data_IF_339726249990
#
_entry.id   IF_339726249990
#
_cell.length_a   1.000
_cell.length_b   1.000
_cell.length_c   1.000
_cell.angle_alpha   90.00
_cell.angle_beta   90.00
_cell.angle_gamma   90.00
#
_symmetry.space_group_name_H-M   'P 1'
#
loop_
_entity.id
_entity.type
_entity.pdbx_description
1 polymer ?
#
# COMPACT_ATOMS: atom_id res chain seq x y z
N UNK A 1 5.94 -7.81 41.36
CA UNK A 1 7.12 -7.35 41.17
C UNK A 1 8.52 -6.75 41.78
N UNK A 2 9.59 -7.37 41.83
CA UNK A 2 10.29 -6.91 42.62
C UNK A 2 11.57 -5.83 42.19
N UNK A 3 11.40 -4.43 43.42
CA UNK A 3 12.51 -3.35 42.74
C UNK A 3 14.23 -3.72 43.96
N UNK A 4 14.59 -3.28 43.18
CA UNK A 4 16.24 -2.57 43.87
C UNK A 4 16.55 -1.45 42.98
N UNK A 5 17.64 -0.86 44.75
CA UNK A 5 18.10 -0.15 44.44
C UNK A 5 19.40 0.09 44.18
N UNK A 6 19.90 -0.75 43.95
CA UNK A 6 21.38 -1.60 44.02
C UNK A 6 21.66 -1.17 42.29
N UNK A 7 22.17 -0.41 41.66
CA UNK A 7 21.73 0.21 39.77
C UNK A 7 23.28 0.93 39.67
N UNK A 8 23.64 -0.06 38.99
CA UNK A 8 25.24 0.53 38.01
C UNK A 8 24.53 0.85 36.81
N UNK A 9 25.08 1.85 35.94
CA UNK A 9 24.57 2.70 34.87
C UNK A 9 26.20 2.31 34.09
N UNK A 10 26.34 2.09 33.27
CA UNK A 10 27.87 2.10 32.48
C UNK A 10 27.57 3.27 31.72
N UNK A 11 29.18 4.04 31.06
CA UNK A 11 28.72 4.79 29.60
C UNK A 11 28.26 3.85 28.36
N UNK A 12 28.16 4.83 27.39
CA UNK A 12 27.69 4.51 26.23
C UNK A 12 29.09 2.87 25.49
N UNK A 13 28.40 2.18 24.99
CA UNK A 13 28.78 1.11 24.59
C UNK A 13 28.39 1.15 22.71
N UNK A 14 29.53 0.85 22.23
CA UNK A 14 29.67 0.99 20.81
C UNK A 14 30.54 -0.49 20.21
N UNK A 15 29.60 -1.11 19.06
CA UNK A 15 29.68 -2.30 18.46
C UNK A 15 29.41 -1.99 16.98
N UNK A 16 30.99 -2.20 16.22
CA UNK A 16 31.42 -2.02 14.96
C UNK A 16 30.41 -2.56 14.37
N UNK A 17 30.18 -2.35 12.98
CA UNK A 17 29.17 -3.05 11.54
C UNK A 17 28.01 -4.10 12.07
N UNK A 18 27.00 -3.18 13.27
CA UNK A 18 25.75 -3.49 13.20
C UNK A 18 25.18 -2.22 13.13
N UNK A 19 23.32 -2.50 12.56
CA UNK A 19 22.67 -1.69 12.18
C UNK A 19 22.53 -0.52 13.52
N UNK A 20 22.52 -0.98 14.75
CA UNK A 20 22.07 -0.99 15.94
C UNK A 20 23.64 -0.85 16.65
N UNK A 21 23.90 -0.05 16.37
CA UNK A 21 25.72 -0.03 17.20
C UNK A 21 25.72 0.22 18.29
N UNK A 22 24.92 1.81 18.73
CA UNK A 22 25.31 2.44 20.26
C UNK A 22 24.13 1.66 21.25
N UNK A 23 24.94 1.57 22.66
CA UNK A 23 24.64 0.12 23.49
C UNK A 23 24.62 1.81 24.70
N UNK A 24 23.13 0.94 25.42
CA UNK A 24 23.43 1.28 26.76
C UNK A 24 23.63 -0.36 27.55
N UNK A 25 24.43 -0.06 28.86
CA UNK A 25 24.25 -1.27 29.71
C UNK A 25 24.33 -0.84 31.38
N UNK A 26 23.65 -1.74 32.03
CA UNK A 26 23.22 -1.48 33.53
C UNK A 26 23.69 -2.37 33.82
N UNK A 27 23.14 -2.59 35.25
CA UNK A 27 23.13 -3.79 36.35
C UNK A 27 21.89 -3.14 37.12
N UNK A 28 21.21 -4.43 37.76
CA UNK A 28 19.91 -4.16 38.77
C UNK A 28 20.04 -5.64 39.01
N UNK A 29 20.52 -5.78 40.78
CA UNK A 29 20.81 -6.37 41.56
C UNK A 29 21.89 -7.49 40.95
N UNK A 30 22.94 -7.21 40.28
CA UNK A 30 23.89 -8.08 40.07
C UNK A 30 23.16 -8.62 38.74
N UNK A 31 22.37 -8.10 37.83
CA UNK A 31 21.84 -8.52 36.46
C UNK A 31 22.03 -7.88 35.50
N UNK A 32 22.83 -8.16 34.48
CA UNK A 32 23.21 -7.23 33.54
C UNK A 32 22.05 -7.01 32.58
N UNK A 33 21.91 -6.08 32.60
CA UNK A 33 20.93 -5.55 31.03
C UNK A 33 21.21 -4.67 30.23
N UNK A 34 20.69 -4.54 28.89
CA UNK A 34 21.42 -3.57 27.61
C UNK A 34 20.57 -3.23 26.77
N UNK A 35 20.34 -1.88 25.99
CA UNK A 35 19.55 -1.88 25.08
C UNK A 35 20.46 -0.64 23.98
N UNK A 36 20.28 -1.70 22.37
CA UNK A 36 21.33 -0.87 21.53
C UNK A 36 20.08 -0.30 20.64
N UNK A 37 20.36 1.07 20.34
CA UNK A 37 19.71 1.74 19.62
C UNK A 37 20.84 2.05 17.67
N UNK A 38 20.48 2.98 16.98
CA UNK A 38 20.61 3.14 15.29
C UNK A 38 21.67 4.44 15.94
N UNK A 39 21.07 5.05 16.96
CA UNK A 39 22.19 6.66 17.03
C UNK A 39 22.65 6.64 18.25
N UNK A 40 23.59 7.40 18.50
CA UNK A 40 23.90 8.00 19.63
C UNK A 40 23.59 8.73 20.58
N UNK A 41 23.07 9.63 19.57
CA UNK A 41 21.94 10.97 20.36
C UNK A 41 20.50 9.74 21.34
N UNK A 42 19.89 8.70 21.36
CA UNK A 42 19.28 7.76 20.91
C UNK A 42 19.61 7.17 22.52
N UNK A 43 20.57 6.53 22.35
CA UNK A 43 21.07 5.87 23.26
C UNK A 43 21.78 6.48 24.51
N UNK A 44 22.17 8.49 24.47
CA UNK A 44 22.87 8.94 25.70
C UNK A 44 21.41 9.44 25.77
N UNK A 45 20.43 9.60 25.67
CA UNK A 45 19.01 10.67 26.01
C UNK A 45 18.65 9.42 27.00
N UNK A 46 18.50 7.47 26.45
CA UNK A 46 18.02 6.94 26.92
C UNK A 46 18.64 6.45 28.52
N UNK A 47 20.24 6.74 28.06
CA UNK A 47 21.19 6.20 29.40
C UNK A 47 20.35 7.69 30.56
N UNK A 48 20.39 8.98 30.35
CA UNK A 48 20.26 10.30 31.12
C UNK A 48 18.90 9.85 31.67
N UNK A 49 18.05 9.53 30.99
CA UNK A 49 16.68 8.80 31.49
C UNK A 49 16.65 7.52 32.89
N UNK A 50 17.64 6.57 32.42
CA UNK A 50 17.79 5.70 33.33
C UNK A 50 18.93 6.80 34.74
N UNK A 51 20.07 7.47 34.62
CA UNK A 51 20.32 8.20 35.53
C UNK A 51 19.36 9.32 36.23
N UNK A 52 18.48 9.47 35.41
CA UNK A 52 17.52 10.50 36.43
C UNK A 52 17.15 10.01 37.09
N UNK A 53 16.37 8.62 36.98
CA UNK A 53 15.47 7.61 38.18
C UNK A 53 16.42 7.36 39.10
N UNK A 54 17.03 7.22 38.58
CA UNK A 54 18.48 6.54 40.03
C UNK A 54 18.78 7.77 40.77
N UNK A 55 19.05 8.49 40.87
CA UNK A 55 19.76 10.00 41.55
C UNK A 55 18.22 10.15 41.90
N UNK A 56 16.97 9.86 41.84
CA UNK A 56 15.93 10.17 42.04
C UNK A 56 15.65 9.41 43.43
N UNK A 57 16.22 7.94 43.64
CA UNK A 57 16.06 6.89 44.34
C UNK A 57 14.79 5.93 43.95
N UNK A 58 14.62 6.48 42.49
CA UNK A 58 13.16 4.91 41.90
C UNK A 58 14.08 3.73 42.09
N UNK A 59 13.24 2.67 42.53
CA UNK A 59 13.59 1.54 42.21
C UNK A 59 13.45 0.97 40.79
N UNK A 60 14.37 0.20 40.98
CA UNK A 60 14.49 -0.63 39.13
C UNK A 60 13.83 -2.02 39.63
N UNK A 61 12.95 -2.12 38.41
CA UNK A 61 12.30 -3.63 38.41
C UNK A 61 13.55 -4.40 38.10
N UNK A 62 13.65 -5.95 38.94
CA UNK A 62 14.52 -7.03 38.85
C UNK A 62 14.31 -7.77 37.67
N UNK A 63 13.34 -7.78 37.04
CA UNK A 63 13.18 -8.51 36.18
C UNK A 63 13.27 -8.24 34.44
N UNK A 64 12.77 -6.60 34.64
CA UNK A 64 12.89 -5.97 32.93
C UNK A 64 13.95 -5.18 33.05
N UNK A 65 14.80 -4.87 34.56
CA UNK A 65 15.84 -3.32 34.72
C UNK A 65 15.70 -2.53 34.79
N UNK A 66 13.89 -2.04 34.31
CA UNK A 66 13.79 -0.49 34.26
C UNK A 66 13.41 0.22 35.68
N UNK A 67 13.37 1.25 35.64
CA UNK A 67 13.06 2.25 36.70
C UNK A 67 11.81 2.22 37.00
N UNK A 68 10.95 2.31 38.18
CA UNK A 68 9.32 1.96 38.40
C UNK A 68 8.50 3.03 37.64
N UNK A 69 9.08 4.24 37.46
CA UNK A 69 8.87 5.45 36.57
C UNK A 69 8.20 4.91 35.19
N UNK A 70 8.97 4.02 34.27
CA UNK A 70 9.30 3.74 32.82
C UNK A 70 8.73 2.73 32.51
N UNK A 71 8.57 1.60 33.98
CA UNK A 71 7.88 0.03 33.98
C UNK A 71 6.02 0.67 33.85
N UNK A 72 5.69 1.64 34.68
CA UNK A 72 4.31 2.09 35.04
C UNK A 72 4.31 2.64 34.02
N UNK A 73 5.16 3.53 33.22
CA UNK A 73 4.39 4.17 31.56
C UNK A 73 4.09 3.30 30.62
N UNK A 74 4.81 2.35 30.56
CA UNK A 74 4.87 1.13 29.63
C UNK A 74 3.74 0.48 30.33
N UNK A 75 3.13 0.21 31.25
CA UNK A 75 1.75 -0.75 31.82
C UNK A 75 0.68 0.25 31.08
N UNK A 76 1.27 1.12 31.12
CA UNK A 76 -0.28 2.21 31.01
C UNK A 76 -1.01 2.83 29.66
N UNK A 77 0.27 2.37 28.90
CA UNK A 77 -0.25 2.69 27.04
C UNK A 77 -1.75 1.73 27.12
N UNK A 78 -2.31 2.72 26.54
CA UNK A 78 -3.29 1.83 25.95
C UNK A 78 -3.36 1.70 24.16
N UNK A 79 -3.68 0.93 23.77
CA UNK A 79 -4.17 0.34 22.61
C UNK A 79 -4.48 1.94 21.18
N UNK A 80 -5.15 2.27 21.90
CA UNK A 80 -5.88 3.70 21.69
C UNK A 80 -4.20 5.10 20.87
N UNK A 81 -3.64 4.77 22.19
CA UNK A 81 -2.57 5.86 22.18
C UNK A 81 -1.19 5.17 21.39
N UNK A 82 -1.04 3.79 21.71
CA UNK A 82 0.00 3.17 20.67
C UNK A 82 -0.41 3.67 19.04
N UNK A 83 -1.92 3.12 18.86
CA UNK A 83 -2.06 3.27 17.12
C UNK A 83 -1.82 4.94 16.93
N UNK A 84 -2.39 6.06 17.42
CA UNK A 84 -2.02 7.20 17.07
C UNK A 84 -0.95 7.98 17.32
N UNK A 85 0.15 7.11 18.17
CA UNK A 85 1.41 7.03 18.31
C UNK A 85 2.58 6.58 17.09
N UNK A 86 1.79 5.35 16.39
CA UNK A 86 2.41 4.70 14.92
C UNK A 86 1.58 5.60 13.40
N UNK A 87 0.45 6.38 14.00
CA UNK A 87 0.18 7.13 12.80
C UNK A 87 1.21 8.17 12.90
N UNK A 88 1.36 8.62 13.95
CA UNK A 88 2.60 9.72 14.18
C UNK A 88 4.13 9.05 13.26
N UNK A 89 4.18 8.34 13.76
CA UNK A 89 5.74 7.38 13.33
C UNK A 89 5.20 7.42 11.55
N UNK A 90 4.08 7.12 10.85
CA UNK A 90 4.31 6.72 9.69
C UNK A 90 4.26 7.66 8.88
N UNK A 91 3.18 8.67 9.02
CA UNK A 91 2.94 10.05 8.39
C UNK A 91 4.09 10.54 7.92
N UNK A 92 4.71 11.12 8.01
CA UNK A 92 5.87 11.91 7.26
C UNK A 92 6.20 10.91 5.62
N UNK A 93 6.60 9.46 6.01
CA UNK A 93 7.38 8.71 4.82
C UNK A 93 5.89 7.78 4.02
N UNK A 94 4.78 7.99 4.50
CA UNK A 94 3.88 7.35 4.21
C UNK A 94 3.18 8.12 2.93
N UNK A 95 2.83 7.65 1.59
CA UNK A 95 1.83 8.05 0.71
C UNK A 95 0.42 8.04 1.46
N UNK A 96 -0.45 9.31 0.54
CA UNK A 96 -1.43 9.83 0.55
C UNK A 96 -2.27 8.09 0.61
N UNK A 97 -2.33 7.48 0.23
CA UNK A 97 -2.91 6.58 0.17
C UNK A 97 -2.22 5.42 0.62
N UNK A 98 -1.22 5.05 1.50
CA UNK A 98 -1.05 4.34 2.30
C UNK A 98 -1.18 5.20 3.72
N UNK A 99 -1.25 6.36 4.08
CA UNK A 99 -2.15 6.72 5.40
C UNK A 99 -3.64 6.93 5.50
N UNK A 100 -4.24 6.36 4.29
CA UNK A 100 -5.78 6.23 4.11
C UNK A 100 -5.92 4.45 4.69
N UNK A 101 -5.16 3.95 3.99
CA UNK A 101 -4.77 2.74 4.19
C UNK A 101 -4.47 2.21 6.34
N UNK A 102 -3.52 2.80 6.48
CA UNK A 102 -3.64 2.75 8.31
C UNK A 102 -4.45 3.23 8.79
N UNK A 103 -5.17 4.51 8.76
CA UNK A 103 -6.39 4.79 8.81
C UNK A 103 -7.34 3.76 8.83
N UNK A 104 -7.91 3.68 8.15
CA UNK A 104 -8.64 2.05 7.67
C UNK A 104 -8.61 1.11 8.53
N UNK A 105 -7.35 0.53 8.03
CA UNK A 105 -6.68 -0.50 9.16
C UNK A 105 -7.16 -0.80 10.79
N UNK A 106 -6.70 0.40 10.94
CA UNK A 106 -6.50 0.84 12.83
C UNK A 106 -8.08 1.24 13.34
N UNK A 107 -8.60 1.99 12.19
CA UNK A 107 -9.94 2.25 12.59
C UNK A 107 -10.50 1.28 12.39
N UNK A 108 -10.16 0.39 12.43
CA UNK A 108 -11.21 -1.55 12.20
C UNK A 108 -11.23 -1.93 13.17
N UNK A 109 -9.70 -1.98 13.73
CA UNK A 109 -9.40 -2.86 14.58
C UNK A 109 -9.40 -2.30 16.18
N UNK A 110 -9.11 -0.88 16.14
CA UNK A 110 -9.64 0.04 17.70
C UNK A 110 -10.92 0.14 18.25
N UNK A 111 -11.48 -0.38 17.73
CA UNK A 111 -13.29 -0.41 18.50
C UNK A 111 -13.52 -1.97 19.01
N UNK A 112 -12.65 -2.63 18.92
CA UNK A 112 -12.63 -4.42 18.99
C UNK A 112 -11.57 -4.47 20.76
N UNK A 113 -10.47 -3.85 20.37
CA UNK A 113 -9.91 -4.07 21.49
C UNK A 113 -10.02 -2.94 22.64
N UNK A 114 -11.44 -3.29 23.39
CA UNK A 114 -11.77 -2.29 24.31
C UNK A 114 -11.83 -3.17 25.52
N UNK A 115 -11.90 -2.33 26.87
CA UNK A 115 -11.96 -3.23 28.24
C UNK A 115 -14.04 -3.26 28.41
N UNK A 116 -14.76 -3.14 27.58
CA UNK A 116 -16.45 -2.79 28.35
C UNK A 116 -17.05 -2.82 26.55
N UNK A 117 -17.71 -3.37 26.52
CA UNK A 117 -18.59 -2.73 25.28
C UNK A 117 -20.01 -2.11 25.87
N UNK A 118 -20.34 -1.65 27.28
CA UNK A 118 -21.14 -0.90 28.10
C UNK A 118 -20.70 0.53 27.43
N UNK A 119 -22.11 0.96 27.03
CA UNK A 119 -21.86 2.21 26.13
C UNK A 119 -21.15 2.75 25.12
N UNK A 120 -21.15 1.46 24.26
CA UNK A 120 -19.86 1.54 23.01
C UNK A 120 -20.66 2.51 21.84
N UNK A 121 -20.42 3.55 21.51
CA UNK A 121 -21.33 4.42 20.79
C UNK A 121 -21.39 3.54 19.53
N UNK A 122 -22.11 4.55 18.16
CA UNK A 122 -22.75 3.81 17.15
C UNK A 122 -21.29 3.65 16.41
N UNK A 123 -20.95 3.03 15.41
CA UNK A 123 -20.43 1.83 14.88
C UNK A 123 -19.50 3.34 13.79
N UNK A 124 -20.48 4.03 12.84
CA UNK A 124 -20.27 4.80 11.73
C UNK A 124 -19.82 6.24 12.60
N UNK A 125 -20.00 6.40 13.99
CA UNK A 125 -19.61 7.61 14.44
C UNK A 125 -18.08 7.73 14.88
N UNK A 126 -17.86 6.48 15.63
CA UNK A 126 -16.77 5.48 16.83
C UNK A 126 -15.63 5.48 15.14
N UNK A 127 -16.49 5.29 13.65
CA UNK A 127 -15.66 5.20 12.09
C UNK A 127 -15.35 6.45 11.78
N UNK A 128 -16.25 7.32 11.93
CA UNK A 128 -15.90 8.78 11.47
C UNK A 128 -14.95 9.49 12.11
N UNK A 129 -15.23 9.59 13.51
CA UNK A 129 -14.17 9.76 14.85
C UNK A 129 -12.71 9.34 14.31
N UNK A 130 -12.48 7.88 14.21
CA UNK A 130 -11.16 7.16 14.35
C UNK A 130 -10.83 7.52 12.73
N UNK A 131 -11.41 7.36 11.97
CA UNK A 131 -10.67 7.22 10.33
C UNK A 131 -10.22 8.55 10.02
N UNK A 132 -11.64 9.42 10.40
CA UNK A 132 -11.91 11.21 9.70
C UNK A 132 -10.81 11.97 10.63
N UNK A 133 -10.70 11.84 12.07
CA UNK A 133 -9.95 12.46 12.89
C UNK A 133 -8.83 11.58 13.66
N UNK A 134 -8.76 10.87 14.29
CA UNK A 134 -8.11 9.76 15.37
C UNK A 134 -6.62 9.62 14.56
N UNK A 135 -6.71 9.10 13.31
CA UNK A 135 -5.98 8.55 12.86
C UNK A 135 -5.45 9.33 11.42
N UNK A 136 -6.03 10.65 11.32
CA UNK A 136 -5.41 11.42 10.39
C UNK A 136 -4.58 12.85 11.37
N UNK A 137 -3.23 12.63 11.21
CA UNK A 137 -2.88 13.71 11.90
C UNK A 137 -2.54 14.88 11.71
N UNK A 138 -2.76 15.23 10.44
CA UNK A 138 -2.75 16.82 10.22
C UNK A 138 -4.32 17.55 10.90
N UNK A 139 -5.90 16.65 10.76
CA UNK A 139 -6.57 17.02 10.83
C UNK A 139 -6.92 17.09 12.63
N UNK A 140 -5.90 16.15 13.24
CA UNK A 140 -5.99 16.29 15.12
C UNK A 140 -5.05 17.22 15.40
N UNK A 141 -4.05 18.16 14.49
CA UNK A 141 -3.29 18.95 14.80
C UNK A 141 -4.28 20.35 14.47
N UNK A 142 -5.41 20.05 13.28
CA UNK A 142 -5.23 21.91 12.90
C UNK A 142 -7.19 21.92 13.14
N UNK A 143 -7.83 20.41 13.81
CA UNK A 143 -9.23 20.94 13.86
C UNK A 143 -9.53 20.48 15.16
N UNK A 144 -10.62 20.95 16.13
CA UNK A 144 -11.34 20.60 17.21
C UNK A 144 -12.20 19.38 16.33
N UNK A 145 -12.20 17.87 17.12
CA UNK A 145 -13.37 17.43 17.20
C UNK A 145 -14.55 18.08 18.31
N UNK A 146 -15.81 18.06 17.64
CA UNK A 146 -17.17 18.00 18.49
C UNK A 146 -18.26 17.39 18.38
N UNK A 147 -19.04 17.68 19.15
CA UNK A 147 -19.89 16.40 19.19
C UNK A 147 -20.39 15.48 19.21
N UNK A 148 -20.79 14.31 18.50
CA UNK A 148 -20.99 13.00 18.98
C UNK A 148 -19.32 12.46 18.63
N UNK A 149 -19.04 12.53 17.86
CA UNK A 149 -17.59 11.89 17.42
C UNK A 149 -16.84 12.35 18.49
N UNK A 150 -16.69 13.17 19.40
CA UNK A 150 -15.96 13.72 20.52
C UNK A 150 -16.91 12.95 21.65
N UNK A 151 -17.40 13.00 22.25
CA UNK A 151 -17.87 11.90 22.80
C UNK A 151 -17.56 10.37 22.85
N UNK A 152 -17.43 10.19 21.52
CA UNK A 152 -17.21 8.56 21.24
C UNK A 152 -15.71 8.30 21.23
N UNK A 153 -15.11 9.44 21.12
CA UNK A 153 -13.53 9.22 21.17
C UNK A 153 -12.97 9.59 22.65
N UNK A 154 -13.72 10.27 23.29
CA UNK A 154 -13.72 10.32 25.14
C UNK A 154 -14.18 8.73 25.75
N UNK A 155 -15.33 8.09 24.59
CA UNK A 155 -15.59 6.67 25.79
C UNK A 155 -14.83 5.71 25.06
N UNK A 156 -14.04 6.10 23.74
CA UNK A 156 -13.24 5.02 23.83
C UNK A 156 -11.58 5.52 24.57
N UNK A 157 -11.57 6.51 24.48
CA UNK A 157 -9.92 6.59 25.62
C UNK A 157 -10.28 6.26 27.01
N UNK A 158 -11.38 5.92 27.62
CA UNK A 158 -11.82 5.71 28.79
C UNK A 158 -11.96 4.38 28.66
N UNK A 159 -11.64 3.59 27.82
CA UNK A 159 -12.15 2.12 27.70
C UNK A 159 -11.26 1.75 26.44
N UNK A 160 -10.53 2.07 26.29
CA UNK A 160 -9.15 1.44 25.10
C UNK A 160 -8.22 0.32 26.41
N UNK A 161 -8.20 -0.67 25.49
CA UNK A 161 -7.62 -1.68 26.16
C UNK A 161 -5.62 -1.77 26.85
N UNK A 162 -5.42 -1.90 27.36
CA UNK A 162 -3.87 -1.72 27.85
C UNK A 162 -2.91 -2.56 26.80
N UNK A 163 -1.82 -2.42 26.12
CA UNK A 163 -1.47 -3.12 25.39
C UNK A 163 -0.19 -4.01 26.08
N UNK A 164 -0.80 -4.04 27.13
CA UNK A 164 0.15 -4.99 27.78
C UNK A 164 -0.75 -6.40 28.18
N UNK A 165 -1.80 -5.93 27.92
CA UNK A 165 -3.20 -7.27 27.79
C UNK A 165 -2.96 -8.04 26.73
N UNK A 166 -2.64 -7.22 25.42
CA UNK A 166 -2.55 -8.56 24.27
C UNK A 166 -1.29 -9.17 24.49
N UNK A 167 -0.44 -9.62 25.67
CA UNK A 167 0.46 -10.64 25.66
C UNK A 167 -0.07 -11.62 26.89
N UNK A 168 -0.87 -11.50 27.41
CA UNK A 168 -1.41 -12.02 28.59
C UNK A 168 -2.05 -13.23 27.97
N UNK A 169 -1.53 -14.27 28.96
CA UNK A 169 -2.25 -15.81 28.43
C UNK A 169 -2.95 -16.03 27.75
N UNK A 170 -4.30 -15.63 28.91
CA UNK A 170 -5.70 -16.09 29.14
C UNK A 170 -6.33 -15.27 28.12
N UNK A 171 -5.98 -13.82 28.04
CA UNK A 171 -6.73 -13.27 26.68
C UNK A 171 -6.50 -12.63 25.34
N UNK A 172 -5.26 -13.38 25.25
CA UNK A 172 -3.95 -13.14 24.03
C UNK A 172 -5.25 -12.90 22.85
N UNK A 173 -5.57 -14.55 23.11
CA UNK A 173 -5.44 -15.73 21.40
C UNK A 173 -6.75 -14.81 21.28
N UNK A 174 -8.08 -14.76 22.44
CA UNK A 174 -9.52 -14.33 22.13
C UNK A 174 -9.61 -12.67 21.59
N UNK A 175 -8.39 -11.98 22.60
CA UNK A 175 -8.53 -10.39 21.56
C UNK A 175 -7.52 -10.17 20.35
N UNK A 176 -6.35 -11.39 19.95
CA UNK A 176 -6.39 -11.32 18.78
C UNK A 176 -6.80 -11.97 17.53
N UNK A 177 -7.93 -13.14 17.88
CA UNK A 177 -8.49 -13.68 16.99
C UNK A 177 -9.62 -12.74 16.65
N UNK A 178 -10.02 -11.86 17.62
CA UNK A 178 -11.63 -11.11 17.31
C UNK A 178 -10.81 -9.85 16.72
N UNK A 179 -9.51 -9.43 16.79
CA UNK A 179 -8.94 -8.24 15.66
C UNK A 179 -9.09 -8.65 14.17
N UNK A 180 -7.95 -10.08 14.28
CA UNK A 180 -7.81 -10.56 12.88
C UNK A 180 -9.51 -10.38 12.26
N UNK A 181 -10.26 -11.08 13.11
CA UNK A 181 -11.76 -11.57 12.66
C UNK A 181 -12.56 -10.03 11.65
N UNK A 182 -12.58 -9.24 12.49
CA UNK A 182 -12.55 -7.25 12.55
C UNK A 182 -12.47 -7.20 11.43
N UNK A 183 -10.92 -7.54 10.75
CA UNK A 183 -9.88 -6.87 9.73
C UNK A 183 -10.88 -7.65 8.60
N UNK A 184 -11.00 -8.88 8.83
CA UNK A 184 -11.57 -9.70 7.54
C UNK A 184 -13.08 -9.68 7.24
N UNK A 185 -13.74 -9.08 7.97
CA UNK A 185 -14.93 -8.15 7.39
C UNK A 185 -15.15 -6.62 6.77
N UNK A 186 -15.93 -6.54 6.06
CA UNK A 186 -16.33 -5.00 5.61
C UNK A 186 -17.40 -4.19 6.19
N UNK A 187 -17.14 -3.28 6.31
CA UNK A 187 -18.63 -2.56 7.34
C UNK A 187 -19.78 -3.28 7.33
N UNK A 188 -20.47 -3.61 6.07
CA UNK A 188 -22.19 -4.33 6.30
C UNK A 188 -21.93 -5.66 6.50
N UNK A 189 -20.90 -6.26 7.42
CA UNK A 189 -20.28 -7.52 7.86
C UNK A 189 -20.26 -8.71 6.78
N UNK A 190 -19.85 -8.53 5.36
CA UNK A 190 -19.48 -9.47 4.61
C UNK A 190 -17.92 -9.68 4.44
N UNK A 191 -17.90 -10.67 4.27
CA UNK A 191 -15.86 -11.09 3.85
C UNK A 191 -15.59 -9.63 3.20
N UNK A 192 -14.46 -9.15 3.81
CA UNK A 192 -13.00 -8.90 2.61
C UNK A 192 -12.47 -9.22 1.70
N UNK A 193 -12.02 -8.88 1.03
CA UNK A 193 -11.46 -10.00 -0.20
C UNK A 193 -9.78 -9.62 0.46
N UNK A 194 -9.49 -10.75 0.23
CA UNK A 194 -8.36 -11.52 0.81
C UNK A 194 -6.85 -10.38 0.90
N UNK A 195 -6.33 -10.19 -0.37
CA UNK A 195 -5.58 -9.22 -0.62
C UNK A 195 -6.30 -7.74 0.38
N UNK A 196 -7.55 -7.23 0.66
CA UNK A 196 -7.85 -5.95 1.63
C UNK A 196 -7.20 -6.60 3.20
N UNK A 197 -7.89 -8.05 3.14
CA UNK A 197 -7.43 -8.32 4.94
C UNK A 197 -5.78 -8.68 4.87
N UNK A 198 -5.33 -9.02 4.12
CA UNK A 198 -3.87 -8.96 3.86
C UNK A 198 -3.23 -7.51 4.56
N UNK A 199 -3.42 -6.79 3.49
CA UNK A 199 -2.92 -5.28 3.80
C UNK A 199 -3.50 -4.58 5.34
N UNK A 200 -4.59 -5.04 5.66
CA UNK A 200 -4.74 -4.83 7.28
C UNK A 200 -4.57 -5.26 8.32
N UNK A 201 -4.05 -6.55 7.88
CA UNK A 201 -3.33 -7.33 9.01
C UNK A 201 -1.78 -7.47 8.83
N UNK A 202 -1.34 -6.70 7.88
CA UNK A 202 -0.20 -6.51 8.11
C UNK A 202 0.34 -4.99 8.69
N UNK A 203 -0.38 -3.86 8.79
CA UNK A 203 -0.56 -2.63 9.15
C UNK A 203 -1.06 -3.07 11.04
N UNK A 204 -2.11 -3.95 10.73
CA UNK A 204 -1.91 -4.27 12.51
C UNK A 204 -0.59 -5.21 12.97
N UNK A 205 -0.12 -5.66 12.32
CA UNK A 205 1.30 -6.50 12.49
C UNK A 205 2.04 -5.54 13.07
N UNK A 206 2.49 -4.61 12.25
CA UNK A 206 3.30 -3.14 11.89
C UNK A 206 3.02 -2.68 13.29
N UNK A 207 1.97 -2.43 13.65
CA UNK A 207 1.93 -1.81 15.03
C UNK A 207 1.50 -1.68 16.28
N UNK A 208 1.29 -3.69 16.50
CA UNK A 208 2.25 -4.37 17.46
C UNK A 208 4.11 -4.48 17.25
N UNK A 209 4.21 -4.76 16.31
CA UNK A 209 5.75 -4.62 16.39
C UNK A 209 6.55 -2.96 16.65
N UNK A 210 5.75 -1.98 16.46
CA UNK A 210 5.96 -0.51 17.03
C UNK A 210 5.75 -0.74 18.82
N UNK A 211 5.14 -2.02 19.24
CA UNK A 211 4.91 -2.08 20.51
C UNK A 211 6.19 -2.62 21.15
N UNK A 212 6.76 -3.47 20.47
CA UNK A 212 7.97 -4.02 20.85
C UNK A 212 9.04 -3.44 20.40
N UNK A 213 9.23 -2.28 19.60
CA UNK A 213 10.12 -1.74 19.39
C UNK A 213 10.43 -0.43 20.53
N UNK A 214 9.33 -0.09 21.09
CA UNK A 214 9.11 0.72 22.37
C UNK A 214 9.37 0.06 23.67
N UNK A 215 9.53 -1.53 23.52
CA UNK A 215 9.43 -2.26 25.06
C UNK A 215 8.26 -2.38 25.73
N UNK A 216 7.21 -2.22 25.24
CA UNK A 216 5.70 -2.35 25.91
C UNK A 216 5.10 -3.70 25.74
N UNK A 217 5.74 -4.52 24.69
CA UNK A 217 5.34 -5.81 24.06
C UNK A 217 7.05 -6.69 23.97
N UNK A 218 7.53 -7.96 24.92
CA UNK A 218 8.40 -8.61 24.62
C UNK A 218 8.26 -9.29 23.14
N UNK A 219 7.60 -9.52 22.61
CA UNK A 219 7.35 -10.02 21.53
C UNK A 219 6.04 -9.56 20.69
N UNK A 220 6.00 -9.85 19.34
CA UNK A 220 4.91 -9.36 18.37
C UNK A 220 3.76 -11.07 18.66
N UNK A 221 2.37 -10.18 19.79
CA UNK A 221 1.18 -11.45 20.02
C UNK A 221 0.71 -11.99 18.79
N UNK A 222 0.72 -11.58 17.42
CA UNK A 222 0.01 -12.49 16.56
C UNK A 222 0.75 -13.76 16.09
N UNK A 223 1.90 -13.71 16.34
CA UNK A 223 2.73 -14.91 16.22
C UNK A 223 2.72 -16.03 16.60
N UNK A 224 2.18 -15.79 18.12
CA UNK A 224 1.78 -16.89 19.18
C UNK A 224 0.28 -17.29 19.05
N UNK A 225 -0.94 -17.03 17.22
CA UNK A 225 -2.34 -16.85 17.54
C UNK A 225 -2.03 -17.84 16.50
N UNK A 226 -2.86 -19.04 16.30
CA UNK A 226 -3.00 -19.84 14.93
C UNK A 226 -4.66 -19.42 14.19
N UNK A 227 -4.20 -17.91 12.98
CA UNK A 227 -5.21 -17.97 12.37
C UNK A 227 -5.23 -18.07 11.01
N UNK A 228 -6.26 -18.41 10.14
CA UNK A 228 -6.62 -19.07 8.73
C UNK A 228 -6.99 -17.67 8.39
N UNK A 229 -5.44 -17.14 6.97
CA UNK A 229 -5.92 -16.00 6.50
C UNK A 229 -6.82 -16.68 5.64
N UNK A 230 -7.77 -15.74 4.44
CA UNK A 230 -8.58 -16.12 3.94
C UNK A 230 -7.41 -16.03 2.51
N UNK A 231 -7.63 -17.04 1.17
CA UNK A 231 -6.49 -17.68 0.61
C UNK A 231 -6.45 -16.39 -0.61
N UNK A 232 -5.07 -16.18 -0.85
CA UNK A 232 -5.22 -14.82 -2.28
C UNK A 232 -4.88 -15.53 -3.34
N UNK A 233 -5.78 -14.96 -4.72
CA UNK A 233 -5.81 -15.59 -5.84
C UNK A 233 -4.74 -14.90 -6.41
N UNK A 234 -2.87 -15.03 -6.58
CA UNK A 234 -2.00 -14.03 -7.23
C UNK A 234 -2.03 -14.13 -8.82
N UNK A 235 -2.87 -15.01 -8.93
CA UNK A 235 -3.05 -15.22 -10.39
C UNK A 235 -3.43 -13.85 -11.48
N UNK A 236 -3.53 -13.76 -12.61
CA UNK A 236 -4.64 -12.83 -13.08
C UNK A 236 -5.95 -13.89 -13.91
N UNK A 237 -7.00 -13.95 -13.68
CA UNK A 237 -8.02 -14.54 -14.12
C UNK A 237 -8.00 -14.41 -15.54
N UNK A 238 -7.46 -16.08 -16.22
CA UNK A 238 -7.85 -15.78 -17.80
C UNK A 238 -8.77 -15.19 -18.41
N UNK A 239 -9.97 -15.36 -17.82
CA UNK A 239 -11.09 -14.52 -18.39
C UNK A 239 -11.76 -13.26 -18.71
N UNK A 240 -10.37 -12.52 -17.81
CA UNK A 240 -10.60 -10.75 -18.01
C UNK A 240 -9.63 -10.35 -19.18
N UNK A 241 -8.51 -11.22 -19.64
CA UNK A 241 -7.97 -11.91 -20.65
C UNK A 241 -8.92 -11.16 -22.07
N UNK A 242 -8.63 -10.37 -22.93
CA UNK A 242 -9.31 -9.99 -24.10
C UNK A 242 -8.54 -10.03 -25.13
N UNK A 243 -9.05 -10.86 -26.47
CA UNK A 243 -8.45 -10.91 -27.46
C UNK A 243 -7.51 -9.71 -28.54
N UNK A 244 -7.06 -9.75 -29.26
CA UNK A 244 -6.50 -8.66 -30.21
C UNK A 244 -7.55 -8.15 -30.88
N UNK A 245 -8.44 -9.05 -31.02
CA UNK A 245 -9.79 -8.60 -31.81
C UNK A 245 -11.02 -7.75 -31.37
N UNK A 246 -11.08 -8.29 -30.41
CA UNK A 246 -12.53 -8.32 -29.13
C UNK A 246 -11.82 -6.59 -28.28
N UNK A 247 -10.34 -6.58 -28.30
CA UNK A 247 -9.39 -4.72 -28.39
C UNK A 247 -9.60 -3.98 -28.63
N UNK A 248 -9.53 -4.61 -30.56
CA UNK A 248 -10.02 -3.54 -31.31
C UNK A 248 -11.11 -2.85 -31.09
N UNK A 249 -12.26 -4.04 -31.77
CA UNK A 249 -13.55 -3.72 -31.16
C UNK A 249 -14.06 -2.72 -30.28
N UNK A 250 -13.37 -3.03 -28.83
CA UNK A 250 -13.66 -2.18 -28.45
C UNK A 250 -12.93 -0.85 -28.30
N UNK A 251 -12.04 -0.66 -28.52
CA UNK A 251 -11.40 0.39 -28.83
C UNK A 251 -12.14 1.50 -30.19
N UNK A 252 -12.83 0.75 -30.67
CA UNK A 252 -13.39 1.38 -32.09
C UNK A 252 -14.75 1.31 -31.30
N UNK A 253 -15.37 1.32 -30.51
CA UNK A 253 -16.23 1.64 -29.58
C UNK A 253 -16.53 2.54 -28.69
N UNK A 254 -14.92 2.82 -27.91
CA UNK A 254 -15.02 4.01 -27.29
C UNK A 254 -14.41 5.21 -28.48
N UNK A 255 -14.03 4.96 -29.67
CA UNK A 255 -13.91 6.08 -30.67
C UNK A 255 -15.21 6.63 -30.96
N UNK A 256 -16.22 5.78 -31.53
CA UNK A 256 -17.13 6.21 -32.01
C UNK A 256 -17.92 6.79 -31.16
N UNK A 257 -18.11 7.13 -29.49
CA UNK A 257 -18.20 7.35 -28.29
C UNK A 257 -17.49 9.05 -28.26
N UNK A 258 -16.30 8.53 -27.49
CA UNK A 258 -15.56 9.44 -27.06
C UNK A 258 -14.11 9.53 -27.70
N UNK A 259 -13.99 9.91 -28.81
CA UNK A 259 -12.68 10.14 -29.68
C UNK A 259 -11.67 9.95 -28.88
N UNK A 260 -11.26 11.32 -28.05
CA UNK A 260 -10.28 11.99 -27.18
C UNK A 260 -9.70 10.76 -26.22
N UNK A 261 -10.77 9.97 -25.81
CA UNK A 261 -10.11 8.46 -24.77
C UNK A 261 -9.75 7.31 -25.50
N UNK A 262 -9.79 7.44 -26.94
CA UNK A 262 -9.08 6.37 -27.64
C UNK A 262 -7.58 6.04 -27.50
N UNK A 263 -7.01 6.77 -27.61
CA UNK A 263 -5.46 6.83 -27.35
C UNK A 263 -5.22 6.53 -26.10
N UNK A 264 -5.90 7.30 -24.72
CA UNK A 264 -5.63 6.63 -23.36
C UNK A 264 -5.89 5.16 -23.23
N UNK A 265 -7.00 4.92 -23.71
CA UNK A 265 -7.62 3.30 -23.78
C UNK A 265 -6.34 2.60 -24.60
N UNK A 266 -5.95 2.71 -25.69
CA UNK A 266 -4.30 2.28 -26.64
C UNK A 266 -3.23 2.57 -25.52
N UNK A 267 -2.69 3.58 -24.85
CA UNK A 267 -1.61 3.28 -23.79
C UNK A 267 -1.51 2.33 -22.74
N UNK A 268 -3.08 1.97 -22.04
CA UNK A 268 -3.07 0.82 -21.43
C UNK A 268 -3.03 -0.86 -21.97
N UNK A 269 -3.27 -0.62 -23.15
CA UNK A 269 -3.61 -2.09 -24.04
C UNK A 269 -1.48 -1.81 -24.50
N UNK A 270 -1.48 -1.46 -25.69
CA UNK A 270 0.27 -1.38 -26.19
C UNK A 270 1.21 -0.68 -25.97
N UNK A 271 1.09 0.22 -24.72
CA UNK A 271 2.51 0.30 -23.66
C UNK A 271 1.74 -0.20 -22.27
N UNK A 272 1.15 -1.08 -22.37
CA UNK A 272 0.85 -1.83 -20.70
C UNK A 272 1.12 -0.45 -19.42
N UNK A 273 0.32 0.52 -19.43
CA UNK A 273 0.47 1.09 -18.67
C UNK A 273 -0.68 1.43 -17.42
N UNK A 274 -0.66 1.78 -16.78
CA UNK A 274 -1.66 1.53 -15.47
C UNK A 274 -2.46 3.16 -16.14
N UNK A 275 -3.49 3.22 -15.66
CA UNK A 275 -4.59 4.26 -15.67
C UNK A 275 -3.93 5.52 -15.22
N UNK A 276 -3.55 5.45 -14.06
CA UNK A 276 -2.26 6.33 -12.89
C UNK A 276 -1.48 6.95 -13.74
N UNK A 277 -0.37 6.28 -14.70
CA UNK A 277 0.61 6.45 -15.39
C UNK A 277 0.13 7.12 -16.92
N UNK A 278 -1.28 6.53 -17.30
CA UNK A 278 -1.95 7.45 -18.43
C UNK A 278 -2.19 8.57 -18.00
N UNK A 279 -2.76 8.69 -17.22
CA UNK A 279 -3.43 10.28 -16.78
C UNK A 279 -2.26 11.21 -16.51
N UNK A 280 -1.30 10.92 -16.51
CA UNK A 280 -0.15 11.84 -16.00
C UNK A 280 0.71 12.29 -17.78
N UNK A 281 0.23 11.37 -18.44
CA UNK A 281 1.52 11.12 -19.91
C UNK A 281 1.21 12.65 -20.51
N UNK A 282 2.36 13.13 -20.99
CA UNK A 282 2.49 14.26 -21.49
C UNK A 282 3.33 14.13 -23.01
N UNK A 283 3.04 15.41 -23.70
CA UNK A 283 3.08 15.72 -24.74
C UNK A 283 4.95 15.58 -24.94
N UNK A 284 5.36 15.58 -23.84
CA UNK A 284 6.97 15.48 -23.61
C UNK A 284 7.37 14.05 -23.38
N UNK A 285 6.97 13.48 -22.55
CA UNK A 285 7.00 11.97 -22.60
C UNK A 285 6.89 11.14 -23.82
N UNK A 286 6.25 11.74 -25.00
CA UNK A 286 6.77 10.83 -26.23
C UNK A 286 7.46 10.93 -26.99
N UNK A 287 8.75 10.55 -27.16
CA UNK A 287 10.10 10.91 -27.26
C UNK A 287 9.92 10.89 -28.53
N UNK A 288 9.66 9.12 -29.08
CA UNK A 288 9.41 9.42 -30.17
C UNK A 288 7.88 9.15 -31.32
N UNK A 289 7.65 9.49 -32.01
CA UNK A 289 6.09 9.10 -33.06
C UNK A 289 6.63 9.25 -34.05
N UNK A 290 7.23 8.45 -34.85
CA UNK A 290 7.26 8.58 -36.00
C UNK A 290 6.43 8.18 -37.13
N UNK A 291 6.29 8.59 -38.66
CA UNK A 291 4.65 8.35 -39.55
C UNK A 291 5.20 6.74 -38.90
N UNK A 292 5.83 6.22 -39.53
CA UNK A 292 5.51 4.35 -39.49
C UNK A 292 6.73 3.88 -38.69
N UNK A 293 6.24 2.72 -38.28
CA UNK A 293 7.34 1.96 -36.97
C UNK A 293 7.23 2.05 -35.66
N UNK A 294 7.60 1.67 -35.18
CA UNK A 294 7.98 1.62 -33.39
C UNK A 294 8.11 3.20 -32.89
N UNK A 295 7.66 3.86 -32.45
CA UNK A 295 8.17 4.90 -31.42
C UNK A 295 8.38 4.55 -29.90
N UNK A 296 8.45 5.55 -28.92
CA UNK A 296 9.27 5.54 -27.76
C UNK A 296 8.18 6.60 -26.79
N UNK A 297 8.24 6.31 -25.91
CA UNK A 297 7.36 6.85 -24.57
C UNK A 297 8.74 6.96 -23.47
N UNK A 298 8.39 7.84 -22.29
CA UNK A 298 9.39 8.09 -21.26
C UNK A 298 8.89 8.40 -20.14
N UNK A 299 8.51 7.39 -19.44
CA UNK A 299 7.22 7.22 -18.54
C UNK A 299 8.37 8.09 -17.44
N UNK A 300 7.51 8.79 -16.52
CA UNK A 300 8.21 9.76 -15.14
C UNK A 300 7.18 9.55 -14.43
N UNK A 301 5.98 9.44 -14.28
CA UNK A 301 5.76 9.53 -12.89
C UNK A 301 3.88 8.60 -13.13
N UNK A 302 3.45 8.72 -11.76
CA UNK A 302 2.01 8.05 -11.71
C UNK A 302 1.09 9.34 -10.33
N UNK A 303 -0.45 9.51 -11.13
CA UNK A 303 -0.80 10.11 -10.11
C UNK A 303 -2.33 9.51 -9.60
N UNK A 304 -1.84 8.52 -8.64
CA UNK A 304 -3.32 7.89 -7.85
C UNK A 304 -4.45 8.63 -7.37
N UNK A 305 -5.38 8.46 -7.56
CA UNK A 305 -6.31 9.34 -6.69
C UNK A 305 -6.40 9.02 -5.17
N UNK A 306 -6.22 9.99 -4.86
CA UNK A 306 -6.29 10.45 -2.60
C UNK A 306 -7.67 11.18 -2.69
N UNK A 307 -8.08 10.68 -1.01
CA UNK A 307 -8.53 12.09 -0.53
C UNK A 307 -7.81 13.31 -0.68
N UNK A 308 -8.38 14.44 -0.82
CA UNK A 308 -7.37 16.00 -0.89
C UNK A 308 -6.44 16.28 0.21
N UNK A 309 -7.58 16.30 2.01
CA UNK A 309 -6.97 15.32 2.81
C UNK A 309 -6.10 14.74 3.36
N UNK A 310 -6.00 13.75 2.81
CA UNK A 310 -4.78 12.78 2.60
C UNK A 310 -3.21 13.00 1.98
N UNK A 311 -3.57 14.15 1.53
CA UNK A 311 -1.59 14.94 0.75
C UNK A 311 -1.81 15.66 0.77
N UNK A 312 -0.06 16.06 0.90
CA UNK A 312 0.43 17.06 1.19
C UNK A 312 -0.03 18.55 1.21
N UNK A 313 0.01 18.44 -0.16
CA UNK A 313 -0.49 19.59 -1.32
C UNK A 313 -2.27 20.00 -1.26
N UNK A 314 -3.38 19.10 -0.52
CA UNK A 314 -4.32 19.31 -0.78
C UNK A 314 -5.27 19.40 -1.85
N UNK A 315 -4.43 18.42 -2.86
CA UNK A 315 -4.42 18.20 -4.01
C UNK A 315 -5.41 16.84 -4.36
N UNK A 316 -6.61 16.21 -4.62
CA UNK A 316 -7.01 15.24 -5.08
C UNK A 316 -6.54 13.92 -5.96
N UNK A 317 -5.08 14.26 -5.98
CA UNK A 317 -4.18 13.94 -6.94
C UNK A 317 -2.83 13.65 -6.11
N UNK A 318 -2.18 13.07 -5.96
CA UNK A 318 -0.40 13.06 -5.68
C UNK A 318 0.10 12.14 -6.85
N UNK A 319 0.92 13.68 -7.11
CA UNK A 319 2.01 12.91 -7.92
C UNK A 319 2.98 12.08 -7.68
N UNK A 320 3.35 11.24 -8.30
CA UNK A 320 4.54 10.52 -7.68
C UNK A 320 5.05 9.50 -8.46
N UNK A 321 6.04 9.29 -8.11
CA UNK A 321 7.59 8.42 -8.82
C UNK A 321 6.54 6.99 -9.47
N UNK A 322 7.42 6.62 -10.55
CA UNK A 322 7.10 4.93 -10.86
C UNK A 322 6.93 4.33 -9.53
N UNK A 323 6.65 3.19 -9.26
CA UNK A 323 6.66 2.41 -8.18
C UNK A 323 7.71 1.65 -8.03
N UNK A 324 8.26 1.42 -6.94
CA UNK A 324 9.60 0.60 -7.32
C UNK A 324 11.12 1.01 -7.99
N UNK A 325 11.18 2.46 -7.90
CA UNK A 325 12.00 3.00 -8.72
C UNK A 325 12.90 3.84 -7.83
N UNK A 326 13.79 3.92 -7.77
CA UNK A 326 14.78 5.51 -7.26
C UNK A 326 14.08 6.66 -7.83
N UNK A 327 13.85 8.07 -7.34
CA UNK A 327 14.16 8.95 -7.65
C UNK A 327 14.55 9.44 -8.82
N UNK A 328 13.78 9.58 -9.92
CA UNK A 328 14.15 10.62 -11.01
C UNK A 328 14.48 9.50 -12.42
N UNK A 329 14.33 7.74 -12.01
CA UNK A 329 14.29 6.72 -12.93
C UNK A 329 13.06 6.70 -13.80
N UNK A 330 13.06 7.28 -14.84
CA UNK A 330 12.02 7.33 -16.03
C UNK A 330 12.32 5.70 -16.50
N UNK A 331 10.87 5.17 -17.30
CA UNK A 331 10.92 4.43 -17.86
C UNK A 331 10.62 4.37 -19.16
N UNK A 332 11.70 3.79 -20.27
CA UNK A 332 11.34 3.87 -21.91
C UNK A 332 10.42 2.85 -22.07
N UNK A 333 9.59 3.17 -23.02
CA UNK A 333 8.62 2.01 -23.29
C UNK A 333 8.72 2.00 -24.69
N UNK A 334 9.24 0.89 -25.86
CA UNK A 334 8.73 0.81 -27.05
C UNK A 334 7.40 1.02 -27.38
N UNK A 335 6.91 1.84 -27.83
CA UNK A 335 5.06 1.02 -28.31
C UNK A 335 5.07 0.92 -29.97
N UNK A 336 4.22 0.18 -30.28
CA UNK A 336 4.15 -0.56 -31.56
C UNK A 336 3.26 0.82 -32.18
N UNK A 337 3.67 0.67 -34.20
CA UNK A 337 3.07 1.22 -34.87
C UNK A 337 1.61 1.87 -34.81
N UNK A 338 0.68 1.00 -34.30
CA UNK A 338 -1.03 0.87 -34.04
C UNK A 338 -1.00 2.23 -32.76
N UNK A 339 -0.20 2.77 -31.81
CA UNK A 339 -0.23 3.12 -30.84
C UNK A 339 0.16 4.71 -30.98
N UNK A 340 1.73 4.69 -31.80
CA UNK A 340 2.06 5.84 -32.47
C UNK A 340 1.19 6.48 -33.34
N UNK A 341 -0.07 6.00 -34.21
CA UNK A 341 -1.30 6.65 -34.89
C UNK A 341 -1.64 7.12 -34.13
N UNK A 342 -2.53 6.25 -32.68
CA UNK A 342 -3.53 6.87 -31.85
C UNK A 342 -2.93 7.56 -31.76
N UNK A 343 -1.56 8.19 -30.91
CA UNK A 343 -0.99 8.97 -30.44
C UNK A 343 -1.03 10.09 -31.44
N UNK A 344 -0.46 10.48 -32.33
CA UNK A 344 -0.38 11.49 -33.28
C UNK A 344 -1.81 12.19 -33.53
N UNK A 345 -2.43 11.11 -33.89
CA UNK A 345 -4.23 11.75 -34.20
C UNK A 345 -4.75 12.08 -32.76
N UNK A 346 -4.40 11.80 -31.71
CA UNK A 346 -5.19 12.53 -30.82
C UNK A 346 -4.23 13.69 -30.55
N UNK A 347 -3.28 13.93 -30.78
CA UNK A 347 -2.33 15.53 -30.65
C UNK A 347 -2.98 16.61 -31.65
N UNK A 348 -3.30 16.11 -33.32
CA UNK A 348 -3.79 16.69 -34.05
C UNK A 348 -5.02 17.17 -33.69
N UNK A 349 -6.03 16.04 -33.30
CA UNK A 349 -7.30 16.34 -33.00
C UNK A 349 -8.20 16.86 -31.97
N UNK A 350 -7.19 16.65 -30.69
CA UNK A 350 -7.60 17.06 -29.67
C UNK A 350 -6.11 17.94 -28.98
N UNK A 351 -4.90 17.60 -29.45
CA UNK A 351 -3.91 18.52 -28.64
C UNK A 351 -3.51 18.35 -27.38
N UNK A 352 -3.51 18.71 -26.37
CA UNK A 352 -3.11 18.93 -24.56
C UNK A 352 -3.81 19.64 -23.94
N UNK A 353 -4.05 19.35 -22.40
CA UNK A 353 -4.33 20.22 -21.62
C UNK A 353 -3.13 21.74 -21.38
N UNK A 354 -3.42 22.24 -20.75
CA UNK A 354 -2.94 23.37 -20.87
C UNK A 354 -1.09 23.24 -19.82
N UNK A 355 -1.22 22.25 -19.08
CA UNK A 355 -0.16 21.57 -18.45
C UNK A 355 0.96 20.21 -19.27
N UNK A 356 0.09 20.13 -20.29
CA UNK A 356 1.13 19.61 -21.12
C UNK A 356 0.47 17.76 -21.40
N UNK A 357 -0.61 17.77 -20.54
CA UNK A 357 -1.13 16.47 -20.12
C UNK A 357 -1.70 15.89 -21.48
N UNK A 358 -1.63 14.67 -22.21
CA UNK A 358 -2.77 14.32 -23.29
C UNK A 358 -3.84 14.26 -22.52
N UNK A 359 -4.31 13.33 -21.87
CA UNK A 359 -5.41 13.15 -21.37
C UNK A 359 -6.21 14.08 -20.13
N UNK A 360 -7.07 14.42 -20.34
CA UNK A 360 -7.80 15.49 -19.22
C UNK A 360 -9.23 15.39 -19.29
N UNK A 361 -10.00 15.94 -18.57
CA UNK A 361 -11.48 16.17 -18.21
C UNK A 361 -12.02 17.10 -18.85
N UNK A 362 -13.15 17.14 -19.13
CA UNK A 362 -13.88 18.25 -19.72
C UNK A 362 -13.81 19.63 -19.45
N UNK A 363 -13.19 20.26 -18.43
CA UNK A 363 -12.27 21.46 -17.81
C UNK A 363 -11.11 21.21 -17.81
N UNK A 364 -10.35 20.93 -18.29
CA UNK A 364 -9.19 20.68 -18.66
C UNK A 364 -8.40 20.17 -17.16
N UNK A 365 -9.17 19.73 -16.16
CA UNK A 365 -8.43 19.15 -15.16
C UNK A 365 -8.27 17.61 -15.35
N UNK A 366 -8.09 17.05 -14.33
CA UNK A 366 -7.34 15.32 -14.16
C UNK A 366 -8.64 14.65 -14.92
N UNK A 367 -8.21 13.55 -15.45
CA UNK A 367 -9.35 12.72 -16.21
C UNK A 367 -9.78 12.09 -15.12
N UNK A 368 -10.75 11.77 -14.72
CA UNK A 368 -11.68 11.51 -13.36
C UNK A 368 -11.63 9.72 -13.76
N UNK A 369 -11.50 9.06 -13.03
CA UNK A 369 -12.24 7.70 -13.08
C UNK A 369 -13.43 7.37 -12.95
N UNK A 370 -14.30 7.77 -12.84
CA UNK A 370 -15.26 7.25 -13.20
C UNK A 370 -16.23 7.80 -14.76
N UNK A 371 -15.34 8.83 -14.99
CA UNK A 371 -15.65 9.53 -16.52
C UNK A 371 -15.23 8.22 -17.52
N UNK A 372 -13.87 7.97 -17.47
CA UNK A 372 -13.37 6.80 -18.50
C UNK A 372 -13.66 5.25 -17.86
N UNK A 373 -14.32 5.02 -16.68
CA UNK A 373 -14.74 4.31 -16.12
C UNK A 373 -16.19 3.67 -16.73
N UNK A 374 -16.90 5.32 -16.76
CA UNK A 374 -18.42 4.56 -17.35
C UNK A 374 -18.29 4.58 -19.01
N UNK A 375 -17.13 5.21 -19.90
CA UNK A 375 -16.84 5.03 -21.27
C UNK A 375 -16.84 3.99 -21.52
N UNK A 376 -15.93 3.34 -20.52
CA UNK A 376 -15.43 1.44 -20.84
C UNK A 376 -16.47 0.41 -20.82
N UNK A 377 -17.36 0.81 -19.80
CA UNK A 377 -18.54 0.37 -19.65
C UNK A 377 -19.61 0.11 -20.86
N UNK A 378 -20.02 1.60 -21.56
CA UNK A 378 -20.61 1.51 -22.74
C UNK A 378 -19.88 0.94 -23.84
N UNK A 379 -18.59 1.23 -23.70
CA UNK A 379 -17.61 0.23 -25.20
C UNK A 379 -18.04 -1.24 -24.50
N UNK A 380 -18.18 -2.00 -23.38
CA UNK A 380 -18.37 -3.26 -23.60
C UNK A 380 -19.61 -3.71 -24.27
N UNK A 381 -20.71 -2.86 -23.85
CA UNK A 381 -21.89 -3.26 -24.05
C UNK A 381 -22.08 -2.96 -26.07
N UNK A 382 -21.76 -2.11 -26.63
CA UNK A 382 -21.67 -1.83 -28.03
C UNK A 382 -20.81 -3.01 -28.73
N UNK A 383 -19.32 -3.39 -28.17
CA UNK A 383 -18.36 -4.52 -28.77
C UNK A 383 -18.47 -5.72 -28.46
N UNK A 384 -19.35 -6.18 -27.14
CA UNK A 384 -19.25 -7.85 -26.76
C UNK A 384 -20.31 -8.15 -26.89
N UNK A 385 -20.69 -9.87 -27.00
CA UNK A 385 -22.30 -9.74 -27.28
C UNK A 385 -22.52 -9.51 -25.29
N UNK A 386 -23.88 -10.21 -25.39
CA UNK A 386 -24.60 -10.11 -24.01
C UNK A 386 -23.90 -11.09 -23.08
N UNK A 387 -23.18 -11.84 -23.23
CA UNK A 387 -22.41 -13.10 -22.64
C UNK A 387 -21.33 -12.25 -22.14
N UNK A 388 -20.47 -12.06 -23.00
CA UNK A 388 -19.52 -11.52 -22.75
C UNK A 388 -19.14 -10.24 -21.68
N UNK A 389 -20.33 -9.74 -22.23
CA UNK A 389 -20.52 -8.58 -20.77
C UNK A 389 -20.82 -8.60 -19.96
N UNK A 390 -21.65 -9.89 -19.68
CA UNK A 390 -22.20 -10.35 -18.23
C UNK A 390 -21.05 -11.46 -17.50
N UNK A 391 -19.75 -11.66 -18.49
CA UNK A 391 -18.64 -12.46 -18.13
C UNK A 391 -17.43 -11.34 -17.43
N UNK A 392 -16.42 -11.90 -16.66
CA UNK A 392 -15.71 -10.58 -16.36
C UNK A 392 -14.55 -10.04 -17.35
N UNK A 393 -14.66 -10.90 -18.54
CA UNK A 393 -13.74 -10.31 -19.61
C UNK A 393 -13.95 -8.35 -20.01
N UNK A 394 -12.65 -8.35 -19.90
CA UNK A 394 -11.95 -7.26 -20.07
C UNK A 394 -13.15 -5.87 -18.90
N UNK A 395 -13.55 -6.67 -17.73
CA UNK A 395 -14.45 -5.88 -16.62
C UNK A 395 -14.22 -4.57 -16.69
N UNK A 396 -12.91 -4.27 -16.25
CA UNK A 396 -12.15 -2.96 -15.99
C UNK A 396 -11.14 -2.73 -17.57
N UNK A 397 -10.99 -0.96 -16.73
CA UNK A 397 -9.94 -0.76 -18.18
C UNK A 397 -8.96 -0.77 -17.86
N UNK A 398 -8.55 -1.50 -16.63
CA UNK A 398 -7.11 -1.93 -16.33
C UNK A 398 -6.60 -3.02 -17.07
N UNK A 399 -7.74 -3.77 -17.23
CA UNK A 399 -7.78 -5.38 -17.70
C UNK A 399 -7.09 -5.26 -18.77
N UNK A 400 -6.77 -4.16 -19.98
CA UNK A 400 -6.10 -3.78 -21.34
C UNK A 400 -5.20 -4.43 -21.43
N UNK A 401 -4.69 -3.93 -19.35
CA UNK A 401 -3.20 -4.00 -19.69
C UNK A 401 -2.79 -5.54 -19.33
N UNK A 402 -3.84 -6.19 -18.38
CA UNK A 402 -3.42 -7.49 -18.61
C UNK A 402 -3.28 -8.22 -20.01
N UNK A 403 -4.27 -8.10 -20.61
CA UNK A 403 -5.18 -8.05 -22.19
C UNK A 403 -3.14 -8.15 -23.07
N UNK A 404 -2.33 -6.86 -22.67
CA UNK A 404 -1.28 -6.31 -23.62
C UNK A 404 -0.70 -7.10 -22.60
N UNK A 405 -0.09 -7.44 -21.58
CA UNK A 405 1.16 -8.07 -21.01
C UNK A 405 0.47 -9.79 -21.71
N UNK A 406 -0.17 -10.37 -21.74
CA UNK A 406 -0.64 -11.56 -21.92
C UNK A 406 0.01 -11.53 -23.61
N UNK A 407 -0.27 -10.51 -24.22
CA UNK A 407 -0.48 -10.82 -25.21
C UNK A 407 1.08 -10.68 -25.75
N UNK A 408 1.89 -9.89 -25.19
CA UNK A 408 3.19 -10.21 -25.51
C UNK A 408 4.25 -11.17 -25.10
N UNK A 409 3.84 -12.15 -23.98
CA UNK A 409 4.55 -13.02 -23.66
C UNK A 409 3.97 -14.12 -24.53
N UNK A 410 2.99 -14.32 -24.93
CA UNK A 410 2.37 -15.44 -25.86
C UNK A 410 2.88 -14.99 -27.39
N UNK A 411 3.06 -13.76 -27.82
CA UNK A 411 4.22 -13.53 -28.83
C UNK A 411 5.60 -13.67 -28.44
N UNK A 412 6.14 -14.27 -27.76
CA UNK A 412 7.75 -14.59 -27.39
C UNK A 412 8.45 -13.49 -26.92
N UNK A 413 7.56 -12.39 -26.60
CA UNK A 413 8.53 -11.07 -25.76
C UNK A 413 8.87 -12.30 -24.61
N UNK A 414 10.84 -12.22 -24.11
CA UNK A 414 10.88 -12.54 -23.21
C UNK A 414 10.56 -12.00 -21.78
N UNK A 415 9.94 -12.60 -20.59
CA UNK A 415 9.61 -12.24 -19.88
C UNK A 415 10.31 -10.61 -18.82
N UNK A 416 11.53 -11.18 -18.91
CA UNK A 416 12.61 -9.69 -18.34
C UNK A 416 12.20 -8.00 -19.02
N UNK A 417 12.23 -8.46 -20.47
CA UNK A 417 11.87 -7.36 -21.46
C UNK A 417 9.92 -7.07 -20.90
N UNK A 418 8.86 -7.92 -21.15
CA UNK A 418 7.86 -7.94 -20.85
C UNK A 418 7.59 -6.86 -19.52
N UNK A 419 8.26 -7.37 -18.37
CA UNK A 419 8.40 -7.33 -17.14
C UNK A 419 9.03 -5.64 -17.15
N UNK A 420 10.31 -5.30 -18.13
CA UNK A 420 10.74 -4.33 -17.67
C UNK A 420 9.69 -3.09 -18.77
N UNK A 421 9.60 -3.53 -19.93
CA UNK A 421 8.14 -2.14 -20.31
C UNK A 421 6.87 -2.43 -19.68
N UNK A 422 6.33 -3.00 -18.27
CA UNK A 422 5.13 -2.94 -17.92
C UNK A 422 5.55 -2.61 -16.40
N UNK A 423 7.43 -2.39 -16.27
CA UNK A 423 7.16 -2.35 -14.59
C UNK A 423 6.44 -2.81 -13.76
N UNK A 424 6.85 -4.03 -13.92
CA UNK A 424 7.03 -5.12 -12.80
C UNK A 424 8.48 -5.72 -12.51
N UNK A 425 8.41 -6.00 -11.08
CA UNK A 425 9.62 -7.17 -11.21
C UNK A 425 9.17 -8.55 -12.51
N UNK A 426 10.33 -9.33 -12.32
CA UNK A 426 9.83 -10.71 -13.28
C UNK A 426 9.60 -11.29 -12.19
N UNK A 427 9.42 -11.64 -10.84
CA UNK A 427 8.93 -12.62 -10.40
C UNK A 427 7.63 -12.04 -10.20
N UNK A 428 7.52 -10.79 -9.92
CA UNK A 428 5.54 -10.60 -9.70
C UNK A 428 5.32 -10.87 -11.43
N UNK A 429 6.06 -10.31 -12.25
CA UNK A 429 5.06 -10.83 -13.87
C UNK A 429 4.47 -12.28 -14.27
N UNK A 430 5.85 -13.54 -13.67
CA UNK A 430 5.57 -14.88 -14.03
C UNK A 430 4.89 -15.28 -12.47
N UNK A 431 4.44 -15.16 -11.30
CA UNK A 431 3.91 -15.56 -10.93
C UNK A 431 2.13 -14.97 -11.05
N UNK A 432 2.20 -13.39 -11.30
CA UNK A 432 0.52 -13.11 -11.63
C UNK A 432 0.07 -13.70 -13.04
N UNK A 433 1.18 -14.06 -14.40
CA UNK A 433 0.41 -14.66 -15.72
C UNK A 433 0.70 -15.52 -16.33
N UNK A 434 1.44 -16.49 -15.44
CA UNK A 434 1.84 -18.13 -15.58
C UNK A 434 0.54 -18.86 -16.06
N UNK A 435 -0.63 -18.57 -15.47
CA UNK A 435 -1.78 -19.24 -16.03
C UNK A 435 -2.35 -18.24 -17.10
N UNK A 436 -1.49 -17.29 -17.76
CA UNK A 436 -2.14 -16.61 -19.36
C UNK A 436 -1.31 -17.11 -20.54
N UNK A 437 -0.15 -17.81 -20.16
CA UNK A 437 1.39 -18.40 -21.34
C UNK A 437 0.21 -20.00 -21.60
N UNK A 438 -0.33 -19.79 -22.85
CA UNK A 438 -1.09 -20.36 -23.62
C UNK A 438 -0.17 -21.64 -24.31
N UNK A 439 0.02 -22.77 -24.44
CA UNK A 439 1.29 -23.64 -25.26
C UNK A 439 0.94 -23.36 -26.62
N UNK A 440 2.63 -22.65 -26.60
CA UNK A 440 3.35 -22.44 -28.07
C UNK A 440 4.39 -23.42 -28.03
N UNK A 441 3.94 -24.47 -27.77
CA UNK A 441 5.04 -25.38 -27.35
C UNK A 441 5.83 -26.26 -28.98
N UNK A 442 4.83 -25.82 -29.80
CA UNK A 442 5.29 -26.06 -31.36
C UNK A 442 6.21 -24.84 -31.45
N UNK A 443 5.94 -23.47 -31.40
CA UNK A 443 6.46 -22.17 -31.87
C UNK A 443 7.74 -22.49 -31.22
N UNK A 444 7.63 -23.37 -29.53
CA UNK A 444 9.11 -22.87 -29.06
C UNK A 444 10.04 -24.19 -29.45
N UNK A 445 9.60 -24.78 -29.77
CA UNK A 445 10.24 -26.75 -30.09
C UNK A 445 10.58 -25.84 -31.55
N UNK A 446 9.98 -25.07 -32.34
CA UNK A 446 10.48 -24.72 -33.96
C UNK A 446 11.38 -23.77 -33.68
N UNK A 447 11.66 -22.85 -32.85
CA UNK A 447 12.23 -22.15 -32.53
C UNK A 447 14.19 -22.87 -31.74
N UNK A 448 13.74 -23.76 -31.26
CA UNK A 448 15.24 -24.41 -30.33
C UNK A 448 15.43 -25.86 -31.92
N UNK A 449 14.71 -25.89 -32.44
CA UNK A 449 15.51 -26.55 -33.99
C UNK A 449 15.76 -25.65 -34.46
N UNK A 450 15.32 -24.52 -35.40
CA UNK A 450 15.66 -23.31 -35.73
C UNK A 450 17.88 -23.14 -35.20
N UNK A 451 17.04 -22.38 -33.68
CA UNK A 451 18.29 -22.30 -33.15
C UNK A 451 19.44 -23.64 -33.41
N UNK A 452 18.91 -24.49 -33.59
CA UNK A 452 20.26 -25.95 -33.54
C UNK A 452 20.42 -26.72 -34.76
N UNK A 453 20.02 -25.79 -35.74
CA UNK A 453 20.48 -26.10 -36.83
C UNK A 453 21.84 -25.49 -36.81
N UNK A 454 22.32 -24.42 -36.31
CA UNK A 454 23.17 -23.51 -36.51
C UNK A 454 23.75 -23.14 -38.41
N UNK A 455 24.43 -21.97 -37.53
CA UNK A 455 24.90 -20.90 -38.85
C UNK A 455 25.63 -22.18 -39.89
N UNK A 456 25.33 -23.12 -41.24
CA UNK A 456 26.26 -23.74 -41.83
C UNK A 456 26.03 -23.06 -42.96
#
# INVERSE_FOLDING_TARGET
>A
MAYSHDVSIWGLARKKNRKRGHGVRWTVAGKECSKWFTERALADNYRSKLMQAARKGEGFDTETGLPESMVRAQLSVTWYDLACRFVDLKWPHAAAKSRTGIADALATVTPVLVTTKRGKPDAKVLRAALYGWAFHKVRRETTKLTGQEAAALKWLQDNSLRVVTLNEKEQRSQLIRSALDALALKMDGTPAAAKTVARKRAIFYGTLNYAVELDILPANPIERVSWKAPAIAEEVNRNVVASPRQVRALLAAVHAKRPELTAFYGCLYYAYMRPGEAKVLRKSDCIDLPQSGWGQLLLTGNSPRVGSEWTDAGTSHEERQLKHRAKKIARPVPIPPELVRLLRRHLDEHGTAPDGRLFSGGRGGPLSESVYGRVWQMAREKALTPAQVASPLAGRPYDLRHSGVTLALNAGVPAPEVARRAGHGVDVLLRVYAGCIDGHEEMWNGRIEEALKGDD
#
